data_IF_357945766047
#
_entry.id   IF_357945766047
#
_cell.length_a   1.000
_cell.length_b   1.000
_cell.length_c   1.000
_cell.angle_alpha   90.00
_cell.angle_beta   90.00
_cell.angle_gamma   90.00
#
_symmetry.space_group_name_H-M   'P 1'
#
loop_
_entity.id
_entity.type
_entity.pdbx_description
1 polymer ?
#
# COMPACT_ATOMS: atom_id res chain seq x y z
N UNK A 1 -4.43 -2.69 12.52
CA UNK A 1 -3.29 -2.42 11.77
C UNK A 1 -1.79 -3.30 12.19
N UNK A 2 -1.77 -3.09 13.73
CA UNK A 2 -0.28 -4.09 14.35
C UNK A 2 -1.06 -5.68 14.44
N UNK A 3 -1.84 -6.02 14.38
CA UNK A 3 -2.28 -7.18 14.20
C UNK A 3 -2.14 -7.75 12.81
N UNK A 4 -2.18 -7.20 11.81
CA UNK A 4 -2.07 -7.51 10.08
C UNK A 4 -0.75 -7.75 10.28
N UNK A 5 0.16 -6.86 11.10
CA UNK A 5 1.64 -7.34 11.18
C UNK A 5 2.07 -8.55 11.69
N UNK A 6 1.55 -8.24 13.02
CA UNK A 6 2.39 -9.53 14.42
C UNK A 6 1.21 -11.23 14.00
N UNK A 7 -0.19 -11.08 13.89
CA UNK A 7 -0.85 -11.99 13.95
C UNK A 7 -1.14 -12.46 12.28
N UNK A 8 -1.43 -11.94 11.75
CA UNK A 8 -1.19 -12.47 10.13
C UNK A 8 0.00 -12.98 9.56
N UNK A 9 1.09 -12.11 10.09
CA UNK A 9 2.43 -12.27 9.06
C UNK A 9 2.53 -12.21 7.67
N UNK A 10 1.88 -10.66 7.36
CA UNK A 10 1.40 -10.50 5.71
C UNK A 10 2.77 -9.98 5.51
N UNK A 11 4.00 -10.17 5.71
CA UNK A 11 5.35 -9.46 5.62
C UNK A 11 6.11 -10.85 5.80
N UNK A 12 5.64 -12.07 6.25
CA UNK A 12 6.95 -12.86 6.66
C UNK A 12 7.48 -12.50 8.40
N UNK A 13 8.24 -13.55 8.20
CA UNK A 13 8.64 -13.60 9.99
C UNK A 13 9.65 -12.66 9.77
N UNK A 14 9.79 -11.68 11.22
CA UNK A 14 10.21 -10.70 11.76
C UNK A 14 10.54 -10.57 12.92
N UNK A 15 11.60 -9.69 13.29
CA UNK A 15 12.62 -10.40 14.83
C UNK A 15 11.63 -8.77 15.60
N UNK A 16 11.82 -7.59 15.11
CA UNK A 16 11.33 -6.34 16.09
C UNK A 16 10.73 -5.55 14.49
N UNK A 17 9.73 -4.96 15.44
CA UNK A 17 9.49 -3.54 14.41
C UNK A 17 8.87 -2.60 15.78
N UNK A 18 9.17 -1.53 14.99
CA UNK A 18 8.23 -0.36 15.92
C UNK A 18 7.95 0.52 14.76
N UNK A 19 6.92 0.93 15.49
CA UNK A 19 6.35 2.66 14.93
C UNK A 19 5.60 3.40 15.55
N UNK A 20 5.60 4.79 14.67
CA UNK A 20 5.51 6.28 15.12
C UNK A 20 4.04 6.71 14.36
N UNK A 21 3.17 7.46 15.08
CA UNK A 21 2.16 8.18 14.87
C UNK A 21 2.44 9.50 14.31
N UNK A 22 2.54 10.40 13.75
CA UNK A 22 2.85 11.43 13.22
C UNK A 22 1.65 12.16 12.49
N UNK A 23 0.67 13.44 13.00
CA UNK A 23 0.27 14.55 12.32
C UNK A 23 0.68 14.85 11.19
N UNK A 24 0.31 14.58 9.72
CA UNK A 24 0.94 15.51 8.98
C UNK A 24 -0.31 16.60 8.57
N UNK A 25 0.66 17.74 7.72
CA UNK A 25 0.50 19.18 7.59
C UNK A 25 -0.79 19.17 6.96
N UNK A 26 -2.23 18.78 7.25
CA UNK A 26 -3.22 18.89 7.06
C UNK A 26 -4.36 17.98 8.74
N UNK A 27 -3.73 17.54 9.52
CA UNK A 27 -4.46 17.15 10.89
C UNK A 27 -4.59 15.39 10.77
N UNK A 28 -4.04 14.86 8.91
CA UNK A 28 -4.46 13.00 9.43
C UNK A 28 -3.20 12.32 9.95
N UNK A 29 -3.61 11.46 10.43
CA UNK A 29 -3.08 10.56 10.89
C UNK A 29 -2.09 10.04 9.69
N UNK A 30 -0.75 10.10 10.06
CA UNK A 30 0.15 9.42 8.98
C UNK A 30 1.16 8.34 10.17
N UNK A 31 1.22 7.09 9.46
CA UNK A 31 1.99 6.23 10.11
C UNK A 31 3.86 5.97 9.29
N UNK A 32 4.48 5.98 10.23
CA UNK A 32 5.98 5.50 10.03
C UNK A 32 6.17 4.03 10.46
N UNK A 33 6.28 2.91 9.97
CA UNK A 33 6.20 1.50 10.52
C UNK A 33 8.03 1.04 9.84
N UNK A 34 8.30 0.26 10.48
CA UNK A 34 9.71 -0.28 10.44
C UNK A 34 9.32 -1.66 10.97
N UNK A 35 10.45 -2.70 9.96
CA UNK A 35 10.07 -3.90 10.41
C UNK A 35 11.44 -4.46 10.03
N UNK A 36 11.73 -5.20 10.60
CA UNK A 36 13.16 -6.19 10.94
C UNK A 36 12.81 -7.44 10.07
N UNK A 37 12.86 -7.87 8.94
CA UNK A 37 12.36 -9.21 9.07
C UNK A 37 13.62 -10.00 8.98
N UNK A 38 13.52 -11.44 9.20
CA UNK A 38 14.45 -12.63 9.75
C UNK A 38 15.15 -13.15 8.49
N UNK A 39 14.94 -12.74 7.07
CA UNK A 39 14.80 -13.40 5.83
C UNK A 39 14.76 -11.62 4.80
N UNK A 40 15.98 -11.81 4.17
CA UNK A 40 16.13 -10.41 3.70
C UNK A 40 15.32 -10.73 2.19
N UNK A 41 14.68 -9.51 1.69
CA UNK A 41 14.14 -9.42 1.01
C UNK A 41 14.80 -8.56 -0.50
N UNK A 42 14.91 -9.41 -1.32
CA UNK A 42 15.73 -9.31 -2.54
C UNK A 42 14.51 -8.23 -3.44
N UNK A 43 15.54 -7.48 -4.48
CA UNK A 43 15.22 -5.92 -5.29
C UNK A 43 13.96 -6.66 -6.18
N UNK A 44 14.17 -7.85 -6.39
CA UNK A 44 13.56 -8.78 -7.23
C UNK A 44 12.29 -9.42 -6.93
N UNK A 45 11.90 -9.08 -5.35
CA UNK A 45 11.24 -9.78 -4.96
C UNK A 45 10.00 -8.52 -3.98
N UNK A 46 10.80 -7.43 -4.33
CA UNK A 46 10.02 -5.93 -3.38
C UNK A 46 8.48 -5.77 -4.11
N UNK A 47 8.07 -6.54 -5.11
CA UNK A 47 6.64 -5.96 -6.00
C UNK A 47 5.58 -7.37 -5.44
N UNK A 48 6.58 -8.60 -4.98
CA UNK A 48 5.77 -9.54 -4.70
C UNK A 48 4.76 -9.13 -3.43
N UNK A 49 5.85 -8.60 -2.06
CA UNK A 49 5.43 -8.15 -1.02
C UNK A 49 4.92 -6.53 -0.57
N UNK A 50 5.56 -5.56 -1.87
CA UNK A 50 4.60 -4.92 -1.60
C UNK A 50 3.93 -4.42 -2.73
N UNK A 51 2.89 -4.19 -2.36
CA UNK A 51 1.97 -4.17 -3.84
C UNK A 51 0.21 -3.06 -3.18
N UNK A 52 0.10 -2.21 -3.47
CA UNK A 52 -1.39 -1.55 -4.04
C UNK A 52 -2.43 -2.30 -4.40
N UNK A 53 -3.27 -2.85 -4.18
CA UNK A 53 -4.56 -3.52 -4.97
C UNK A 53 -5.83 -2.54 -4.87
N UNK A 54 -6.14 -2.70 -5.65
CA UNK A 54 -8.12 -2.13 -5.43
C UNK A 54 -8.65 -3.30 -4.62
N UNK A 55 -9.74 -2.63 -4.15
CA UNK A 55 -10.95 -3.65 -3.84
C UNK A 55 -11.37 -4.06 -4.76
N UNK A 56 -12.00 -5.75 -4.19
CA UNK A 56 -12.66 -6.37 -5.10
C UNK A 56 -14.17 -5.83 -5.39
N UNK A 57 -14.50 -5.28 -6.07
CA UNK A 57 -16.02 -4.85 -6.63
C UNK A 57 -17.20 -5.31 -6.44
N UNK A 58 -17.18 -6.96 -6.00
CA UNK A 58 -18.04 -7.61 -6.16
C UNK A 58 -17.86 -8.16 -4.43
N UNK A 59 -17.16 -8.09 -3.78
CA UNK A 59 -16.30 -8.41 -2.56
C UNK A 59 -17.32 -7.25 -1.98
N UNK A 60 -16.80 -5.92 -1.63
CA UNK A 60 -17.27 -4.72 -1.41
C UNK A 60 -17.15 -3.35 -2.61
N UNK A 61 -18.05 -2.98 -3.01
CA UNK A 61 -18.27 -2.52 -3.73
C UNK A 61 -18.21 -0.74 -3.42
N UNK A 62 -18.51 -0.39 -2.05
CA UNK A 62 -18.41 0.89 -1.53
C UNK A 62 -17.03 1.12 -1.12
N UNK A 63 -16.13 0.18 -0.79
CA UNK A 63 -14.73 0.81 -0.71
C UNK A 63 -13.97 0.97 -2.17
N UNK A 64 -14.18 -0.03 -2.77
CA UNK A 64 -13.96 -0.48 -3.84
C UNK A 64 -14.28 1.30 -4.65
N UNK A 65 -15.49 2.02 -4.63
CA UNK A 65 -15.81 3.31 -5.15
C UNK A 65 -15.19 4.44 -4.96
N UNK A 66 -14.80 4.20 -3.19
CA UNK A 66 -13.97 5.03 -2.57
C UNK A 66 -12.55 5.19 -3.23
N UNK A 67 -11.94 3.88 -2.91
CA UNK A 67 -9.95 3.93 -3.84
C UNK A 67 -10.19 4.21 -4.45
N UNK A 68 -11.14 3.94 -5.67
CA UNK A 68 -11.02 4.59 -6.70
C UNK A 68 -11.38 5.68 -7.29
N UNK A 69 -12.43 6.70 -6.70
CA UNK A 69 -12.18 8.22 -6.23
C UNK A 69 -10.91 8.89 -6.23
N UNK A 70 -10.68 8.21 -5.00
CA UNK A 70 -9.45 8.93 -4.18
C UNK A 70 -8.14 9.00 -4.38
N UNK A 71 -8.09 7.34 -4.39
CA UNK A 71 -6.80 6.67 -4.50
C UNK A 71 -5.70 6.52 -5.77
N UNK A 72 -6.58 6.34 -6.62
CA UNK A 72 -6.13 6.25 -8.12
C UNK A 72 -5.91 7.76 -8.81
N UNK A 73 -4.88 7.84 -9.22
CA UNK A 73 -4.64 8.83 -10.43
C UNK A 73 -5.19 8.69 -11.47
N UNK A 74 -6.17 10.02 -11.62
CA UNK A 74 -6.66 9.90 -12.76
C UNK A 74 -5.70 10.75 -13.95
N UNK A 75 -6.18 10.13 -15.34
CA UNK A 75 -5.69 8.97 -15.95
C UNK A 75 -4.40 9.16 -16.30
N UNK A 76 -3.94 7.85 -16.30
CA UNK A 76 -2.35 7.76 -16.68
C UNK A 76 -2.52 6.88 -18.57
N UNK A 77 -0.86 6.56 -18.82
CA UNK A 77 -0.83 5.94 -20.15
C UNK A 77 -1.81 6.42 -21.25
N UNK A 78 -2.48 5.53 -21.75
CA UNK A 78 -3.35 6.37 -23.18
C UNK A 78 -4.29 7.66 -22.74
N UNK A 79 -5.08 6.86 -21.84
CA UNK A 79 -5.98 8.57 -21.24
C UNK A 79 -5.49 9.78 -20.68
N UNK A 80 -3.85 9.80 -20.74
CA UNK A 80 -3.76 10.86 -20.26
C UNK A 80 -2.07 10.99 -21.01
N UNK A 81 -1.81 10.89 -21.73
CA UNK A 81 -0.11 11.29 -22.45
C UNK A 81 0.81 12.32 -21.76
N UNK A 82 0.05 12.65 -20.83
CA UNK A 82 1.25 14.31 -20.30
C UNK A 82 1.28 13.38 -18.78
N UNK A 83 0.73 12.58 -18.39
CA UNK A 83 1.35 11.78 -17.34
C UNK A 83 2.52 10.96 -17.43
N UNK A 84 3.45 11.28 -16.07
CA UNK A 84 4.37 10.74 -16.31
C UNK A 84 4.46 9.11 -15.45
N UNK A 85 3.10 8.78 -14.89
CA UNK A 85 2.43 7.49 -14.49
C UNK A 85 2.03 6.24 -16.30
N UNK A 86 2.56 4.77 -15.81
CA UNK A 86 2.19 4.20 -16.79
C UNK A 86 0.75 3.75 -16.39
N UNK A 87 -0.02 3.27 -17.10
CA UNK A 87 -1.18 2.01 -17.34
C UNK A 87 -1.10 0.90 -16.38
N UNK A 88 0.29 0.51 -15.96
CA UNK A 88 0.53 -0.58 -15.65
C UNK A 88 0.66 -0.42 -14.32
N UNK A 89 0.24 -0.05 -13.14
CA UNK A 89 -0.23 0.24 -11.93
C UNK A 89 -1.87 0.68 -11.46
N UNK A 90 -2.52 0.03 -12.76
CA UNK A 90 -4.10 -0.53 -12.14
C UNK A 90 -3.89 -1.93 -12.26
#
# INVERSE_FOLDING_TARGET
MIDLLVNEKKFGCFRYFMYSVELQKGGLPHVHILIWLETKIRAEQIDDVIRAQLPDEEVDPELFDVVKAHMVHCPCGSYNPQSVYEERYL
#
